data_IF_659633537907
#
_entry.id   IF_659633537907
#
_cell.length_a   1.000
_cell.length_b   1.000
_cell.length_c   1.000
_cell.angle_alpha   90.00
_cell.angle_beta   90.00
_cell.angle_gamma   90.00
#
_symmetry.space_group_name_H-M   'P 1'
#
loop_
_entity.id
_entity.type
_entity.pdbx_description
1 polymer ?
#
# COMPACT_ATOMS: atom_id res chain seq x y z
N UNK A 1 10.38 -4.69 -1.26
CA UNK A 1 10.94 -5.38 -0.30
C UNK A 1 10.46 -5.93 0.64
N UNK A 2 10.04 -6.96 1.12
CA UNK A 2 9.59 -8.01 1.84
C UNK A 2 10.40 -8.61 3.10
N UNK A 3 10.32 -8.58 4.51
CA UNK A 3 10.49 -9.08 5.36
C UNK A 3 9.73 -10.21 6.61
N UNK A 4 9.72 -11.00 6.43
CA UNK A 4 9.39 -12.37 7.43
C UNK A 4 10.37 -12.00 8.99
N UNK A 5 9.63 -12.26 9.87
CA UNK A 5 10.48 -12.31 11.47
C UNK A 5 10.42 -14.01 12.03
N UNK A 6 9.79 -14.72 10.91
CA UNK A 6 9.78 -16.27 11.03
C UNK A 6 8.39 -16.65 12.49
N UNK A 7 7.53 -15.97 12.98
CA UNK A 7 6.82 -16.08 13.73
C UNK A 7 5.31 -16.18 13.08
N UNK A 8 5.54 -15.98 11.52
CA UNK A 8 4.74 -15.66 11.05
C UNK A 8 3.83 -14.28 10.40
N UNK A 9 4.82 -13.37 11.02
CA UNK A 9 4.53 -11.90 10.47
C UNK A 9 5.32 -11.29 9.15
N UNK A 10 4.58 -10.54 8.55
CA UNK A 10 5.47 -10.17 6.79
C UNK A 10 5.13 -8.69 7.06
N UNK A 11 6.25 -8.16 6.53
CA UNK A 11 5.90 -6.66 6.57
C UNK A 11 6.69 -6.30 5.31
N UNK A 12 6.22 -5.56 3.97
CA UNK A 12 6.95 -5.28 2.89
C UNK A 12 6.27 -3.66 2.53
N UNK A 13 7.13 -3.62 1.25
CA UNK A 13 6.72 -2.30 0.40
C UNK A 13 6.91 -2.96 -0.86
N UNK A 14 5.62 -2.31 -1.88
CA UNK A 14 6.20 -2.92 -2.88
C UNK A 14 5.54 -1.33 -4.15
N UNK A 15 6.47 -0.90 -5.38
CA UNK A 15 5.96 0.15 -5.80
C UNK A 15 5.90 -0.22 -7.28
N UNK A 16 4.63 0.45 -7.69
CA UNK A 16 4.03 0.44 -8.99
C UNK A 16 4.49 2.01 -9.97
N UNK A 17 4.97 1.47 -11.07
CA UNK A 17 5.22 2.75 -11.58
C UNK A 17 4.58 2.43 -13.25
N UNK A 18 4.37 3.57 -13.58
CA UNK A 18 3.94 3.59 -14.91
C UNK A 18 4.52 4.50 -16.01
N UNK A 19 4.28 4.78 -17.25
CA UNK A 19 5.30 5.05 -17.94
C UNK A 19 4.89 6.34 -18.41
N UNK A 20 3.55 6.66 -17.31
CA UNK A 20 3.08 8.46 -17.54
C UNK A 20 3.60 9.40 -16.18
N UNK A 21 4.36 8.76 -15.73
CA UNK A 21 4.82 9.37 -14.21
C UNK A 21 3.76 8.91 -12.74
N UNK A 22 3.00 8.16 -12.83
CA UNK A 22 2.20 7.73 -11.76
C UNK A 22 2.62 6.94 -11.46
N UNK A 23 2.65 6.75 -9.70
CA UNK A 23 3.30 6.07 -8.85
C UNK A 23 1.99 5.48 -8.03
N UNK A 24 2.25 4.43 -7.36
CA UNK A 24 1.41 3.55 -6.55
C UNK A 24 2.58 3.17 -5.60
N UNK A 25 2.79 3.44 -4.05
CA UNK A 25 3.52 2.93 -3.17
C UNK A 25 2.46 2.06 -1.83
N UNK A 26 2.77 0.92 -1.70
CA UNK A 26 1.97 0.43 -0.92
C UNK A 26 2.71 -0.34 0.04
N UNK A 27 2.37 0.40 1.24
CA UNK A 27 3.45 -0.73 2.61
C UNK A 27 2.19 -1.63 3.16
N UNK A 28 2.46 -2.27 3.30
CA UNK A 28 1.49 -4.29 3.75
C UNK A 28 2.28 -4.31 5.39
N UNK A 29 1.41 -4.86 6.53
CA UNK A 29 1.09 -6.10 7.23
C UNK A 29 0.86 -7.16 7.24
N UNK A 30 1.28 -8.07 7.38
CA UNK A 30 0.43 -9.52 7.99
C UNK A 30 0.90 -9.92 8.82
N UNK A 31 -0.05 -9.96 9.99
CA UNK A 31 0.37 -10.66 11.46
C UNK A 31 -1.29 -10.86 11.98
N UNK A 32 -1.07 -11.81 12.91
CA UNK A 32 -2.28 -12.28 14.06
C UNK A 32 -3.47 -11.16 13.99
N UNK A 33 -3.37 -9.95 13.40
CA UNK A 33 -4.72 -9.27 13.33
C UNK A 33 -4.90 -8.55 12.20
N UNK A 34 -4.32 -9.77 10.90
CA UNK A 34 -4.97 -9.51 10.03
C UNK A 34 -4.01 -9.21 8.60
N UNK A 35 -4.57 -9.10 7.31
CA UNK A 35 -3.69 -8.40 6.59
C UNK A 35 -4.33 -6.47 6.34
N UNK A 36 -3.16 -5.52 6.34
CA UNK A 36 -3.44 -4.20 6.46
C UNK A 36 -2.40 -3.63 5.94
N UNK A 37 -2.55 -2.59 4.68
CA UNK A 37 -1.76 -2.16 3.87
C UNK A 37 -2.34 -0.29 3.86
N UNK A 38 -1.54 0.43 3.34
CA UNK A 38 -1.10 1.70 3.17
C UNK A 38 -1.30 1.99 1.76
N UNK A 39 -1.95 2.39 0.60
CA UNK A 39 -1.56 2.87 -0.29
C UNK A 39 -1.10 4.52 -0.25
N UNK A 40 -0.50 4.63 -1.38
CA UNK A 40 0.11 5.84 -1.47
C UNK A 40 0.46 6.64 -2.72
N UNK A 41 -0.57 7.13 -3.71
CA UNK A 41 -0.46 7.50 -5.06
C UNK A 41 -0.68 8.85 -5.69
N UNK A 42 -0.52 9.11 -6.53
CA UNK A 42 0.05 10.29 -7.03
C UNK A 42 -1.32 10.92 -8.68
N UNK A 43 -2.24 9.35 -8.68
CA UNK A 43 -3.09 9.44 -9.97
C UNK A 43 -4.27 10.45 -9.52
N UNK A 44 -4.33 11.41 -10.41
CA UNK A 44 -5.70 11.84 -10.58
C UNK A 44 -7.03 10.90 -10.33
N UNK A 45 -7.69 11.09 -9.33
CA UNK A 45 -9.22 10.36 -9.34
C UNK A 45 -8.92 8.92 -8.72
N UNK A 46 -7.79 8.61 -8.10
CA UNK A 46 -7.71 7.86 -7.15
C UNK A 46 -8.84 8.47 -5.89
N UNK A 47 -9.80 8.27 -6.02
CA UNK A 47 -10.56 8.92 -5.12
C UNK A 47 -10.91 6.96 -3.92
N UNK A 48 -10.20 7.61 -3.06
CA UNK A 48 -10.57 6.55 -1.48
C UNK A 48 -11.94 5.58 -1.44
N UNK A 49 -11.78 5.11 -2.36
CA UNK A 49 -12.32 3.32 -2.44
C UNK A 49 -12.44 1.93 -1.75
N UNK A 50 -12.40 2.43 -0.52
CA UNK A 50 -12.03 1.48 0.65
C UNK A 50 -12.69 0.51 0.38
N UNK A 51 -11.29 -0.52 0.27
CA UNK A 51 -11.73 -1.71 0.36
C UNK A 51 -11.44 -2.41 1.52
N UNK A 52 -12.08 -2.66 2.72
CA UNK A 52 -12.08 -3.40 3.60
C UNK A 52 -10.84 -2.73 4.40
N UNK A 53 -10.29 -1.56 5.66
CA UNK A 53 -9.05 -1.36 6.15
C UNK A 53 -8.12 -1.08 5.54
N UNK A 54 -8.06 -0.58 4.13
CA UNK A 54 -6.92 0.59 3.80
C UNK A 54 -6.95 1.77 3.95
N UNK A 55 -6.21 2.27 4.63
CA UNK A 55 -5.92 3.15 4.70
C UNK A 55 -5.05 4.08 3.42
N UNK A 56 -5.95 4.75 2.26
CA UNK A 56 -5.35 5.40 1.05
C UNK A 56 -5.40 6.99 1.90
N UNK A 57 -3.97 7.08 1.72
CA UNK A 57 -3.19 8.65 1.57
C UNK A 57 -2.95 9.28 -0.37
N UNK A 58 -3.78 10.63 -0.76
CA UNK A 58 -3.51 11.21 -1.70
C UNK A 58 -2.59 11.98 -1.76
N UNK A 59 -1.85 12.21 -2.08
CA UNK A 59 -0.56 13.61 -2.53
C UNK A 59 -0.64 14.15 -4.12
N UNK A 60 -2.02 13.92 -4.40
CA UNK A 60 -2.31 14.72 -5.91
C UNK A 60 -2.43 15.84 -5.54
N UNK A 61 -2.19 17.50 -6.10
CA UNK A 61 -2.49 18.76 -6.06
C UNK A 61 -4.42 19.14 -6.43
#
# INVERSE_FOLDING_TARGET
>A
QESSDGSGNVTGTYTINNIEGHSRVVDYVADEIGFRAIEISNEPGSSNLNPAVVTVDSSAP
#
